data_IF_212209584865
#
_entry.id   IF_212209584865
#
_cell.length_a   1.000
_cell.length_b   1.000
_cell.length_c   1.000
_cell.angle_alpha   90.00
_cell.angle_beta   90.00
_cell.angle_gamma   90.00
#
_symmetry.space_group_name_H-M   'P 1'
#
loop_
_entity.id
_entity.type
_entity.pdbx_description
1 polymer ?
#
# COMPACT_ATOMS: atom_id res chain seq x y z
N UNK A 1 41.55 -38.53 -3.71
CA UNK A 1 40.00 -38.56 -3.20
C UNK A 1 38.73 -37.78 -3.81
N UNK A 2 37.69 -38.04 -4.50
CA UNK A 2 36.53 -37.36 -4.85
C UNK A 2 36.00 -36.42 -4.17
N UNK A 3 36.06 -34.92 -3.93
CA UNK A 3 35.07 -33.96 -3.45
C UNK A 3 33.98 -34.50 -3.31
N UNK A 4 33.13 -35.23 -2.22
CA UNK A 4 31.79 -35.35 -2.79
C UNK A 4 31.35 -33.82 -3.03
N UNK A 5 30.67 -34.53 -4.11
CA UNK A 5 29.64 -33.62 -4.81
C UNK A 5 28.49 -33.62 -3.21
N UNK A 6 28.68 -32.17 -2.31
CA UNK A 6 27.46 -32.03 -1.84
C UNK A 6 26.12 -31.03 -2.65
N UNK A 7 25.72 -32.76 -3.00
CA UNK A 7 23.96 -32.11 -3.29
C UNK A 7 23.63 -30.70 -2.74
N UNK A 8 23.37 -29.63 -2.64
CA UNK A 8 22.71 -28.59 -2.72
C UNK A 8 21.27 -29.39 -2.58
N UNK A 9 21.01 -29.72 -1.70
CA UNK A 9 19.60 -30.26 -1.78
C UNK A 9 18.72 -29.15 -1.48
N UNK A 10 17.36 -29.38 -1.94
CA UNK A 10 16.00 -28.52 -1.48
C UNK A 10 15.41 -27.95 -0.48
N UNK A 11 16.77 -27.25 0.24
CA UNK A 11 15.73 -26.94 1.77
C UNK A 11 15.90 -25.32 1.35
N UNK A 12 16.52 -24.50 0.36
CA UNK A 12 16.32 -23.46 -0.46
C UNK A 12 14.86 -23.21 -0.81
N UNK A 13 13.77 -24.21 -1.60
CA UNK A 13 12.82 -24.21 -2.02
C UNK A 13 11.83 -24.32 -0.66
N UNK A 14 12.03 -25.29 -0.06
CA UNK A 14 11.17 -25.13 1.44
C UNK A 14 11.10 -24.13 2.30
N UNK A 15 12.46 -23.28 2.35
CA UNK A 15 12.71 -22.14 3.48
C UNK A 15 11.50 -20.88 2.76
N UNK A 16 12.02 -20.59 1.32
CA UNK A 16 11.34 -20.43 0.80
C UNK A 16 9.74 -20.28 0.04
N UNK A 17 8.96 -21.42 0.35
CA UNK A 17 7.23 -21.85 0.30
C UNK A 17 7.05 -21.13 1.78
N UNK A 18 8.14 -21.92 3.22
CA UNK A 18 7.50 -21.27 4.11
C UNK A 18 7.17 -19.76 4.14
N UNK A 19 8.82 -19.23 3.82
CA UNK A 19 7.97 -17.84 3.87
C UNK A 19 7.34 -17.04 2.87
N UNK A 20 6.40 -17.58 2.10
CA UNK A 20 5.94 -17.22 1.11
C UNK A 20 4.48 -17.36 1.86
N UNK A 21 3.83 -18.51 2.11
CA UNK A 21 3.32 -18.61 3.58
C UNK A 21 2.89 -17.78 4.06
N UNK A 22 3.44 -17.51 5.38
CA UNK A 22 4.03 -17.00 6.46
C UNK A 22 3.61 -15.19 5.76
N UNK A 23 4.21 -15.06 5.09
CA UNK A 23 3.80 -13.58 4.24
C UNK A 23 2.10 -13.24 4.02
N UNK A 24 2.00 -14.56 3.10
CA UNK A 24 0.63 -14.24 2.52
C UNK A 24 -0.44 -14.34 3.75
N UNK A 25 0.08 -15.28 4.38
CA UNK A 25 -1.22 -15.24 6.17
C UNK A 25 -1.29 -14.10 6.50
N UNK A 26 0.32 -13.29 7.03
CA UNK A 26 0.30 -11.75 7.63
C UNK A 26 -0.42 -10.94 6.73
N UNK A 27 -0.58 -10.88 5.09
CA UNK A 27 -1.40 -9.71 4.14
C UNK A 27 -2.69 -10.27 4.25
N UNK A 28 -2.73 -11.27 4.49
CA UNK A 28 -4.79 -11.63 4.47
C UNK A 28 -5.23 -11.55 5.60
N UNK A 29 -4.38 -11.29 6.67
CA UNK A 29 -4.66 -11.08 8.18
C UNK A 29 -5.36 -9.45 7.68
N UNK A 30 -4.06 -8.69 8.37
CA UNK A 30 -4.86 -7.26 7.88
C UNK A 30 -5.70 -7.08 7.01
N UNK A 31 -5.62 -7.88 5.56
CA UNK A 31 -6.90 -7.57 4.97
C UNK A 31 -7.93 -7.87 5.66
N UNK A 32 -8.12 -8.85 5.78
CA UNK A 32 -8.83 -9.72 6.72
C UNK A 32 -9.80 -8.38 7.86
N UNK A 33 -8.81 -7.56 8.70
CA UNK A 33 -9.24 -6.77 9.84
C UNK A 33 -10.05 -5.76 8.85
N UNK A 34 -9.91 -5.66 7.48
CA UNK A 34 -10.46 -4.46 7.21
C UNK A 34 -12.47 -4.62 6.61
N UNK A 35 -12.78 -5.68 6.92
CA UNK A 35 -13.69 -6.44 6.92
C UNK A 35 -14.68 -5.85 8.52
N UNK A 36 -13.64 -5.45 9.23
CA UNK A 36 -14.11 -5.04 10.88
C UNK A 36 -13.54 -3.67 11.19
N UNK A 37 -13.79 -2.47 10.13
CA UNK A 37 -13.28 -1.16 10.22
C UNK A 37 -15.08 -0.69 10.15
N UNK A 38 -15.03 -0.03 11.13
CA UNK A 38 -16.31 1.00 10.47
C UNK A 38 -15.62 2.85 11.06
N UNK A 39 -16.75 3.39 10.31
CA UNK A 39 -16.65 5.16 10.64
C UNK A 39 -16.66 5.28 12.19
N UNK A 40 -15.70 6.40 12.41
CA UNK A 40 -15.58 6.97 13.79
C UNK A 40 -15.54 8.09 13.72
N UNK A 41 -15.74 9.41 15.19
CA UNK A 41 -14.93 10.67 15.17
C UNK A 41 -15.78 11.18 13.80
N UNK A 42 -14.56 12.06 13.38
CA UNK A 42 -14.15 12.74 12.44
C UNK A 42 -14.68 12.17 11.42
N UNK A 43 -14.75 11.44 10.68
CA UNK A 43 -15.60 10.48 9.77
C UNK A 43 -16.96 10.79 9.29
N UNK A 44 -17.83 10.87 10.65
CA UNK A 44 -19.21 11.61 10.56
C UNK A 44 -19.23 12.41 9.62
N UNK A 45 -18.20 13.59 10.27
CA UNK A 45 -18.03 15.41 9.88
C UNK A 45 -17.71 15.25 8.59
N UNK A 46 -16.94 14.43 8.15
CA UNK A 46 -16.28 14.64 6.30
C UNK A 46 -17.48 13.86 5.42
N UNK A 47 -18.29 12.43 5.97
CA UNK A 47 -19.74 12.37 5.17
C UNK A 47 -20.56 13.37 5.38
N UNK A 48 -21.22 14.32 6.24
CA UNK A 48 -22.05 14.97 6.50
C UNK A 48 -21.64 16.10 5.79
N UNK A 49 -20.29 17.05 5.81
CA UNK A 49 -20.46 18.00 5.20
C UNK A 49 -20.23 17.58 3.21
N UNK A 50 -19.39 16.84 3.34
CA UNK A 50 -19.63 15.79 1.53
C UNK A 50 -20.81 16.03 1.20
N UNK A 51 -21.91 15.08 1.72
CA UNK A 51 -23.33 15.60 1.38
C UNK A 51 -24.16 16.50 1.58
N UNK A 52 -23.86 17.41 2.15
CA UNK A 52 -24.55 19.02 2.34
C UNK A 52 -24.26 19.59 1.26
N UNK A 53 -22.82 20.00 0.84
CA UNK A 53 -22.06 20.70 0.16
C UNK A 53 -21.62 20.13 -0.96
N UNK A 54 -21.83 18.67 -1.26
CA UNK A 54 -21.42 17.92 -2.50
C UNK A 54 -19.57 18.11 -2.85
N UNK A 55 -19.13 17.74 -3.73
CA UNK A 55 -17.45 17.46 -3.78
C UNK A 55 -16.56 19.08 -4.15
N UNK A 56 -17.44 20.01 -4.71
CA UNK A 56 -16.66 21.30 -4.72
C UNK A 56 -16.47 22.17 -3.83
N UNK A 57 -17.56 22.85 -2.91
CA UNK A 57 -17.96 23.86 -1.75
C UNK A 57 -17.61 22.78 -0.70
N UNK A 58 -17.39 21.70 -0.61
CA UNK A 58 -16.76 20.54 0.82
C UNK A 58 -15.53 21.14 0.66
N UNK A 59 -15.01 21.40 -0.46
CA UNK A 59 -13.25 21.90 -0.41
C UNK A 59 -13.02 23.00 0.00
N UNK A 60 -13.87 24.02 0.23
CA UNK A 60 -13.77 25.50 -0.14
C UNK A 60 -14.19 25.54 2.08
N UNK A 61 -15.22 24.77 2.07
CA UNK A 61 -15.80 24.81 3.07
C UNK A 61 -14.15 24.27 4.34
N UNK A 62 -13.80 23.10 4.12
CA UNK A 62 -12.57 22.73 4.70
C UNK A 62 -11.84 23.52 5.01
N UNK A 63 -11.30 23.92 3.42
CA UNK A 63 -9.90 24.78 3.27
C UNK A 63 -10.28 26.17 4.23
N UNK A 64 -11.22 26.63 4.18
CA UNK A 64 -11.69 28.10 5.09
C UNK A 64 -11.75 27.80 6.85
N UNK A 65 -12.15 26.87 7.25
CA UNK A 65 -12.72 26.50 8.63
C UNK A 65 -11.93 25.13 9.36
N UNK A 66 -11.21 24.58 8.58
CA UNK A 66 -10.49 23.55 9.19
C UNK A 66 -9.27 23.06 9.09
N UNK A 67 -8.77 22.58 8.20
CA UNK A 67 -7.69 22.11 7.44
C UNK A 67 -7.28 22.39 6.15
N UNK A 68 -5.92 22.81 5.88
CA UNK A 68 -5.29 22.87 4.51
C UNK A 68 -4.51 21.81 3.85
N UNK A 69 -5.42 20.29 4.51
CA UNK A 69 -4.93 19.26 4.20
C UNK A 69 -5.17 19.28 2.70
N UNK A 70 -5.36 19.43 1.47
CA UNK A 70 -5.76 19.35 0.08
C UNK A 70 -6.11 18.00 -0.47
N UNK A 71 -5.08 17.33 -0.06
CA UNK A 71 -5.48 16.14 -0.69
C UNK A 71 -6.06 14.77 -0.25
N UNK A 72 -6.41 15.03 1.47
CA UNK A 72 -6.65 14.46 2.30
C UNK A 72 -8.67 14.85 2.19
N UNK A 73 -8.46 16.29 2.15
CA UNK A 73 -10.02 16.61 1.87
C UNK A 73 -10.78 16.30 0.72
N UNK A 74 -9.92 16.47 -0.51
CA UNK A 74 -10.20 15.85 -1.67
C UNK A 74 -10.75 13.90 -1.80
N UNK A 75 -9.44 13.36 -1.42
CA UNK A 75 -9.80 12.30 -1.33
C UNK A 75 -10.75 11.69 -0.51
N UNK A 76 -10.85 12.68 0.41
CA UNK A 76 -11.96 11.99 2.19
C UNK A 76 -13.37 12.57 1.58
N UNK A 77 -13.55 13.66 0.53
CA UNK A 77 -14.78 13.81 0.08
C UNK A 77 -15.70 13.05 -1.03
N UNK A 78 -14.68 12.47 -1.95
CA UNK A 78 -14.74 11.66 -3.07
C UNK A 78 -15.22 10.16 -2.16
N UNK A 79 -13.96 9.95 -1.62
CA UNK A 79 -14.84 8.79 -1.09
C UNK A 79 -16.21 8.44 -0.01
N UNK A 80 -16.24 9.64 0.54
CA UNK A 80 -17.75 9.64 1.17
C UNK A 80 -19.02 9.83 0.64
N UNK A 81 -19.19 10.16 -1.00
CA UNK A 81 -19.37 10.38 -1.99
C UNK A 81 -19.71 9.64 -2.52
N UNK A 82 -18.65 8.31 -2.58
CA UNK A 82 -18.90 7.56 -3.90
C UNK A 82 -19.55 5.92 -3.46
N UNK A 83 -20.63 6.57 -2.13
CA UNK A 83 -21.57 5.54 -1.67
C UNK A 83 -21.93 5.80 -0.15
N UNK A 84 -22.60 4.41 0.69
CA UNK A 84 -23.07 4.58 2.23
C UNK A 84 -21.95 4.33 2.68
N UNK A 85 -20.79 5.23 4.14
CA UNK A 85 -20.17 5.05 4.26
C UNK A 85 -19.84 3.76 5.04
N UNK A 86 -20.89 2.86 5.64
CA UNK A 86 -20.86 2.07 6.75
C UNK A 86 -20.64 1.10 5.61
N UNK A 87 -21.11 1.21 4.76
CA UNK A 87 -20.56 -0.15 3.30
C UNK A 87 -19.08 -0.13 2.50
N UNK A 88 -18.99 1.41 1.96
CA UNK A 88 -17.31 1.50 1.90
C UNK A 88 -15.58 1.02 2.43
N UNK A 89 -16.28 1.47 3.86
CA UNK A 89 -15.46 1.75 4.75
C UNK A 89 -14.26 1.01 4.76
N UNK A 90 -14.65 -0.28 4.22
CA UNK A 90 -13.67 -1.44 4.46
C UNK A 90 -12.53 -1.27 3.07
N UNK A 91 -13.32 -0.08 1.91
CA UNK A 91 -12.49 -0.11 1.08
C UNK A 91 -11.11 0.07 0.87
N UNK A 92 -10.99 1.37 1.65
CA UNK A 92 -9.62 1.85 1.86
C UNK A 92 -8.33 1.17 2.30
N UNK A 93 -8.48 0.82 3.23
CA UNK A 93 -7.40 -0.26 3.85
C UNK A 93 -6.90 -1.34 2.99
N UNK A 94 -8.18 -1.96 2.44
CA UNK A 94 -7.79 -3.19 1.17
C UNK A 94 -7.12 -2.53 0.42
N UNK A 95 -7.36 -1.58 -0.21
CA UNK A 95 -6.55 -0.34 -1.54
C UNK A 95 -5.41 -0.32 -0.86
N UNK A 96 -4.92 0.33 -0.24
CA UNK A 96 -3.56 0.88 0.61
C UNK A 96 -2.92 -0.15 0.98
N UNK A 97 -3.42 -1.54 1.74
CA UNK A 97 -2.27 -2.92 1.40
C UNK A 97 -1.89 -3.51 0.49
N UNK A 98 -2.80 -3.65 -0.51
CA UNK A 98 -2.62 -4.10 -1.56
C UNK A 98 -1.07 -3.21 -2.87
N UNK A 99 -2.14 -2.10 -2.74
CA UNK A 99 -1.14 -0.87 -3.50
C UNK A 99 0.03 -0.75 -2.74
N UNK A 100 0.38 -0.81 -1.83
CA UNK A 100 1.69 -1.25 -0.97
C UNK A 100 2.33 -2.26 -1.28
N UNK A 101 1.59 -3.74 -1.44
CA UNK A 101 2.37 -4.58 -1.73
C UNK A 101 3.02 -4.31 -3.38
N UNK A 102 2.21 -3.76 -4.15
CA UNK A 102 2.52 -3.89 -5.71
C UNK A 102 3.41 -2.71 -5.84
N UNK A 103 3.07 -1.40 -4.98
CA UNK A 103 4.65 -0.99 -4.99
C UNK A 103 5.94 -1.52 -4.87
N UNK A 104 6.02 -2.27 -3.72
CA UNK A 104 7.49 -2.84 -3.19
C UNK A 104 7.73 -3.87 -4.10
N UNK A 105 6.67 -4.59 -4.84
CA UNK A 105 7.27 -5.84 -5.45
C UNK A 105 7.78 -4.99 -6.93
N UNK A 106 6.74 -3.95 -7.55
CA UNK A 106 7.63 -2.87 -9.01
C UNK A 106 8.92 -2.47 -8.46
N UNK A 107 8.74 -2.05 -7.50
CA UNK A 107 10.23 -1.13 -6.98
C UNK A 107 11.40 -2.22 -6.69
N UNK A 108 11.30 -3.47 -6.40
CA UNK A 108 12.06 -5.04 -6.43
C UNK A 108 11.84 -5.47 -7.97
N UNK A 109 11.28 -5.40 -8.91
CA UNK A 109 11.42 -5.76 -9.95
C UNK A 109 11.92 -5.07 -11.07
N UNK A 110 11.72 -3.47 -10.36
CA UNK A 110 12.84 -2.36 -11.11
C UNK A 110 14.66 -2.45 -10.99
N UNK A 111 14.31 -2.59 -9.12
CA UNK A 111 15.84 -2.32 -8.58
C UNK A 111 16.86 -4.19 -9.74
N UNK A 112 16.21 -4.22 -9.18
CA UNK A 112 16.77 -6.00 -9.89
C UNK A 112 16.91 -6.01 -11.42
N UNK A 113 16.23 -5.68 -12.13
CA UNK A 113 16.40 -4.88 -14.04
C UNK A 113 15.87 -6.08 -14.51
N UNK A 114 14.20 -7.04 -13.69
CA UNK A 114 13.60 -7.94 -13.64
C UNK A 114 14.39 -9.29 -14.09
N UNK A 115 15.89 -9.48 -13.15
CA UNK A 115 16.58 -10.61 -13.37
C UNK A 115 15.93 -11.75 -12.69
N UNK A 116 14.75 -11.43 -11.48
CA UNK A 116 14.64 -12.33 -10.32
C UNK A 116 13.00 -12.81 -11.10
N UNK A 117 12.76 -14.17 -10.81
CA UNK A 117 11.38 -14.31 -11.18
C UNK A 117 10.13 -13.54 -10.86
N UNK A 118 9.37 -13.58 -11.17
CA UNK A 118 8.05 -12.98 -10.67
C UNK A 118 7.60 -13.45 -9.24
N UNK A 119 7.65 -14.53 -9.19
CA UNK A 119 7.20 -15.30 -7.60
C UNK A 119 7.70 -14.72 -6.69
N UNK A 120 9.26 -14.39 -6.97
CA UNK A 120 10.09 -14.14 -5.89
C UNK A 120 9.75 -12.48 -5.97
N UNK A 121 9.89 -11.82 -6.69
CA UNK A 121 9.41 -10.30 -6.97
C UNK A 121 8.28 -10.11 -6.21
N UNK A 122 6.90 -10.62 -5.99
CA UNK A 122 6.17 -10.62 -5.65
C UNK A 122 6.28 -11.28 -3.46
N UNK A 123 6.76 -12.18 -3.32
CA UNK A 123 7.36 -12.62 -2.22
C UNK A 123 7.87 -11.41 -1.80
N UNK A 124 9.49 -11.03 -2.17
CA UNK A 124 9.94 -9.73 -1.61
C UNK A 124 9.23 -8.45 -1.51
N UNK A 125 8.28 -8.44 -2.24
CA UNK A 125 7.46 -7.00 -2.15
C UNK A 125 6.65 -7.29 -0.97
N UNK A 126 6.35 -8.55 -1.13
CA UNK A 126 5.46 -8.72 0.84
C UNK A 126 6.08 -8.71 1.94
N UNK A 127 7.72 -9.01 1.82
CA UNK A 127 8.17 -9.38 2.91
C UNK A 127 8.86 -7.58 3.31
N UNK A 128 8.77 -6.86 2.09
CA UNK A 128 9.13 -5.35 2.45
C UNK A 128 7.57 -4.59 2.87
N UNK A 129 6.50 -4.99 1.96
CA UNK A 129 5.30 -4.56 3.17
C UNK A 129 5.37 -4.87 4.31
N UNK A 130 5.35 -6.21 4.93
CA UNK A 130 5.32 -6.22 6.29
C UNK A 130 6.33 -5.68 7.09
N UNK A 131 7.50 -5.29 6.70
CA UNK A 131 8.43 -4.88 7.40
C UNK A 131 8.43 -3.51 7.53
N UNK A 132 7.62 -2.90 6.32
CA UNK A 132 6.84 -1.46 6.44
C UNK A 132 6.00 -1.25 7.79
N UNK A 133 4.67 -2.53 7.50
CA UNK A 133 3.80 -2.61 8.97
C UNK A 133 4.40 -2.41 10.28
N UNK A 134 5.27 -3.52 10.20
CA UNK A 134 6.77 -3.53 11.24
C UNK A 134 7.01 -2.21 11.93
N UNK A 135 7.05 -1.02 11.10
CA UNK A 135 8.02 -0.21 11.40
C UNK A 135 7.13 0.76 11.77
N UNK A 136 5.39 0.51 11.68
CA UNK A 136 4.38 2.03 11.38
C UNK A 136 4.41 1.87 12.83
N UNK A 137 4.79 3.37 13.59
CA UNK A 137 4.49 3.50 14.47
C UNK A 137 2.77 3.02 15.35
N UNK A 138 1.89 3.18 14.54
CA UNK A 138 0.64 3.19 14.47
C UNK A 138 -0.35 2.39 13.06
N UNK A 139 -0.44 1.17 12.93
CA UNK A 139 -1.08 0.71 11.70
C UNK A 139 -2.06 1.05 11.47
N UNK A 140 -3.29 1.45 12.63
CA UNK A 140 -4.28 1.90 12.69
C UNK A 140 -4.50 3.31 11.83
N UNK A 141 -3.87 3.89 11.90
CA UNK A 141 -3.67 5.13 11.61
C UNK A 141 -2.95 5.35 10.40
N UNK A 142 -2.52 4.75 9.92
CA UNK A 142 -1.39 4.29 8.92
C UNK A 142 -2.50 3.80 7.51
N UNK A 143 -3.43 2.62 7.80
CA UNK A 143 -3.71 1.75 6.77
C UNK A 143 -6.08 2.00 6.61
N UNK A 144 -6.29 1.82 8.51
CA UNK A 144 -7.44 1.84 8.42
C UNK A 144 -7.98 3.03 9.05
N UNK A 145 -7.90 3.95 9.00
CA UNK A 145 -8.83 5.00 9.69
C UNK A 145 -8.35 6.23 8.36
N UNK A 146 -8.80 6.64 7.61
CA UNK A 146 -9.04 7.26 6.65
C UNK A 146 -8.16 8.81 7.10
N UNK A 147 -8.56 9.81 7.62
CA UNK A 147 -7.82 10.90 8.39
C UNK A 147 -6.11 10.69 8.51
N UNK A 148 -6.04 9.63 8.76
CA UNK A 148 -4.03 9.49 8.86
C UNK A 148 -4.13 8.58 7.45
N UNK A 149 -4.64 7.42 6.85
CA UNK A 149 -4.07 6.77 6.04
C UNK A 149 -4.66 7.55 4.39
N UNK A 150 -5.31 8.88 3.98
CA UNK A 150 -5.08 9.46 3.23
C UNK A 150 -4.51 10.69 3.19
N UNK A 151 -3.96 11.12 4.31
CA UNK A 151 -2.64 12.15 4.53
C UNK A 151 -1.30 11.24 4.36
N UNK A 152 -1.01 10.27 4.48
CA UNK A 152 -0.07 9.54 4.76
C UNK A 152 0.63 8.36 3.79
N UNK A 153 -0.75 7.40 4.06
CA UNK A 153 -0.20 6.27 2.99
C UNK A 153 -0.43 6.55 1.45
N UNK A 154 -1.55 7.30 1.48
CA UNK A 154 -1.46 7.24 -0.03
C UNK A 154 -0.30 8.07 -0.68
N UNK A 155 0.42 9.12 -0.58
CA UNK A 155 1.52 9.18 -0.97
C UNK A 155 2.75 8.74 -0.40
N UNK A 156 2.75 8.09 0.60
CA UNK A 156 3.97 6.68 0.90
C UNK A 156 3.59 5.81 -0.62
N UNK A 157 2.98 5.21 -0.71
CA UNK A 157 2.40 4.18 -1.85
C UNK A 157 2.86 4.69 -3.17
N UNK A 158 2.44 6.16 -3.72
CA UNK A 158 2.88 6.83 -5.11
C UNK A 158 4.52 7.29 -4.60
N UNK A 159 5.13 7.35 -3.53
CA UNK A 159 6.27 7.50 -3.61
C UNK A 159 7.38 6.33 -3.74
N UNK A 160 6.79 5.15 -3.35
CA UNK A 160 7.41 3.60 -3.61
C UNK A 160 7.33 3.74 -5.01
N UNK A 161 6.55 3.40 -5.64
CA UNK A 161 6.26 3.73 -7.65
C UNK A 161 6.83 4.71 -7.61
N UNK A 162 6.99 6.19 -7.48
CA UNK A 162 7.90 6.36 -8.38
C UNK A 162 9.31 6.24 -8.12
N UNK A 163 9.79 6.13 -7.24
CA UNK A 163 11.13 5.50 -6.92
C UNK A 163 11.43 4.46 -8.25
N UNK A 164 10.02 3.27 -7.91
CA UNK A 164 10.29 2.31 -9.18
C UNK A 164 10.42 2.82 -10.46
N UNK A 165 9.78 4.18 -11.04
CA UNK A 165 9.74 4.91 -12.56
C UNK A 165 10.73 5.19 -12.42
N UNK A 166 11.56 6.09 -11.47
CA UNK A 166 13.18 6.55 -11.61
C UNK A 166 14.02 5.76 -11.60
N UNK A 167 14.05 4.64 -11.29
CA UNK A 167 15.10 3.82 -11.53
C UNK A 167 15.14 3.03 -12.84
N UNK A 168 13.38 2.82 -13.07
CA UNK A 168 13.26 2.17 -14.59
C UNK A 168 13.78 3.34 -15.76
N UNK A 169 13.34 4.52 -15.15
CA UNK A 169 14.22 5.37 -16.73
C UNK A 169 15.43 5.80 -16.57
N UNK A 170 16.47 5.45 -15.37
CA UNK A 170 17.95 5.46 -15.38
C UNK A 170 18.41 3.79 -16.08
N UNK A 171 17.86 3.01 -15.85
CA UNK A 171 18.20 1.77 -16.39
C UNK A 171 17.78 1.44 -17.96
N UNK A 172 16.39 2.21 -18.32
CA UNK A 172 16.23 2.22 -20.31
C UNK A 172 17.05 2.69 -20.70
N UNK A 173 17.36 4.05 -19.89
CA UNK A 173 18.12 5.20 -21.03
C UNK A 173 19.74 4.82 -21.16
N UNK A 174 20.19 3.89 -19.89
CA UNK A 174 21.66 2.95 -20.16
C UNK A 174 21.24 2.41 -21.42
N UNK A 175 20.46 1.15 -21.32
CA UNK A 175 20.41 0.28 -22.35
C UNK A 175 20.37 0.61 -23.64
N UNK A 176 19.77 1.99 -23.63
CA UNK A 176 19.68 2.65 -25.55
C UNK A 176 21.13 3.07 -25.91
N UNK A 177 22.47 3.33 -25.02
CA UNK A 177 23.29 3.85 -24.93
C UNK A 177 24.44 3.38 -25.39
N UNK A 178 24.22 1.51 -25.42
CA UNK A 178 25.31 0.72 -25.78
C UNK A 178 24.77 -0.21 -26.91
#
# INVERSE_FOLDING_TARGET
MPINSLKLFPVNKVLIAILAIVVIAVLILFITLSLFDYPSADDFCYAAKAKQLGFIEAQVFWYQHWSGRYTLNLVYTAFTLSGDIFKIYRFPPIILLVSTWLGFAFLTAKITQSKLSIPLVFLLGGVCTILFIAGAPDVAQTFYWPGGSFTYQIPNVLFVFLLGLLIWRETTAKNSLL
#
